data_IF_215656368177
#
_entry.id   IF_215656368177
#
_cell.length_a   1.000
_cell.length_b   1.000
_cell.length_c   1.000
_cell.angle_alpha   90.00
_cell.angle_beta   90.00
_cell.angle_gamma   90.00
#
_symmetry.space_group_name_H-M   'P 1'
#
loop_
_entity.id
_entity.type
_entity.pdbx_description
1 polymer ?
#
# COMPACT_ATOMS: atom_id res chain seq x y z
N UNK A 1 12.82 -49.43 -42.62
CA UNK A 1 14.04 -48.34 -43.12
C UNK A 1 13.11 -47.11 -41.68
N UNK A 2 14.60 -46.30 -41.12
CA UNK A 2 14.84 -45.84 -39.77
C UNK A 2 13.83 -44.42 -39.61
N UNK A 3 13.65 -44.84 -38.04
CA UNK A 3 12.87 -43.23 -37.57
C UNK A 3 14.01 -42.47 -37.05
N UNK A 4 13.64 -41.38 -37.06
CA UNK A 4 14.11 -40.49 -36.01
C UNK A 4 13.37 -39.42 -35.66
N UNK A 5 12.49 -39.38 -34.97
CA UNK A 5 12.10 -38.16 -33.90
C UNK A 5 13.09 -37.26 -32.90
N UNK A 6 13.63 -36.53 -32.74
CA UNK A 6 14.31 -35.74 -31.97
C UNK A 6 13.96 -34.94 -30.80
N UNK A 7 13.47 -35.53 -29.61
CA UNK A 7 13.81 -34.66 -28.32
C UNK A 7 14.96 -33.63 -28.02
N UNK A 8 14.49 -32.61 -28.24
CA UNK A 8 15.27 -31.63 -27.65
C UNK A 8 14.88 -31.49 -26.09
N UNK A 9 15.35 -32.10 -25.19
CA UNK A 9 15.51 -32.51 -23.51
C UNK A 9 15.67 -30.68 -23.51
N UNK A 10 14.68 -30.42 -22.51
CA UNK A 10 15.16 -29.55 -21.55
C UNK A 10 16.24 -30.06 -20.74
N UNK A 11 17.81 -29.59 -20.96
CA UNK A 11 18.79 -29.93 -19.73
C UNK A 11 18.60 -29.18 -18.97
N UNK A 12 18.31 -29.57 -17.76
CA UNK A 12 18.18 -29.01 -16.31
C UNK A 12 19.82 -28.77 -16.48
N UNK A 13 20.54 -27.94 -16.56
CA UNK A 13 21.45 -27.25 -15.33
C UNK A 13 21.48 -27.67 -14.31
N UNK A 14 22.82 -28.19 -13.76
CA UNK A 14 22.84 -28.12 -12.55
C UNK A 14 23.12 -27.04 -11.70
N UNK A 15 22.42 -27.06 -10.17
CA UNK A 15 22.04 -25.64 -10.00
C UNK A 15 23.49 -24.91 -9.10
N UNK A 16 24.42 -25.65 -9.49
CA UNK A 16 25.56 -25.31 -8.94
C UNK A 16 26.41 -24.68 -10.32
N UNK A 17 26.60 -24.95 -11.33
CA UNK A 17 26.59 -24.32 -12.99
C UNK A 17 26.30 -22.92 -12.70
N UNK A 18 25.06 -22.34 -12.30
CA UNK A 18 24.95 -20.94 -12.28
C UNK A 18 25.93 -19.72 -11.30
N UNK A 19 26.68 -20.46 -10.33
CA UNK A 19 27.45 -19.78 -9.68
C UNK A 19 28.74 -20.29 -9.78
N UNK A 20 29.31 -20.81 -11.28
CA UNK A 20 30.73 -20.92 -11.65
C UNK A 20 31.19 -19.79 -12.09
N UNK A 21 31.81 -19.09 -11.06
CA UNK A 21 32.87 -17.74 -11.37
C UNK A 21 33.34 -18.18 -12.49
N UNK A 22 33.59 -17.88 -14.03
CA UNK A 22 34.69 -17.77 -14.47
C UNK A 22 35.86 -17.12 -13.72
N UNK A 23 36.78 -17.87 -14.00
CA UNK A 23 38.11 -17.03 -13.64
C UNK A 23 38.92 -16.52 -14.53
N UNK A 24 38.38 -15.57 -15.45
CA UNK A 24 38.30 -14.92 -16.80
C UNK A 24 37.98 -13.38 -15.64
N UNK A 25 39.12 -12.65 -15.13
CA UNK A 25 39.56 -11.71 -14.53
C UNK A 25 39.83 -10.33 -16.20
N UNK A 26 38.87 -9.46 -16.18
CA UNK A 26 39.13 -8.68 -17.31
C UNK A 26 40.57 -7.65 -16.62
N UNK A 27 41.17 -7.43 -18.02
CA UNK A 27 42.61 -6.71 -17.32
C UNK A 27 42.05 -5.36 -17.27
N UNK A 28 42.10 -4.95 -15.97
CA UNK A 28 41.79 -3.55 -15.87
C UNK A 28 43.19 -2.85 -15.41
N UNK A 29 43.90 -2.15 -16.14
CA UNK A 29 45.07 -1.55 -16.10
C UNK A 29 44.58 -0.29 -15.59
N UNK A 30 44.87 -0.59 -13.99
CA UNK A 30 45.06 0.69 -12.98
C UNK A 30 44.86 0.29 -11.38
N UNK A 31 46.12 1.33 -11.02
CA UNK A 31 46.50 0.51 -9.56
C UNK A 31 45.52 0.39 -8.60
N UNK A 32 44.22 -0.04 -8.89
CA UNK A 32 43.32 0.01 -7.79
C UNK A 32 42.74 -1.07 -7.17
N UNK A 33 42.71 -1.74 -6.00
CA UNK A 33 42.23 -3.09 -5.78
C UNK A 33 41.05 -2.83 -5.99
N UNK A 34 40.44 -4.50 -5.79
CA UNK A 34 39.18 -4.73 -6.79
C UNK A 34 38.09 -3.98 -5.27
N UNK A 35 37.53 -3.35 -5.91
CA UNK A 35 36.41 -2.63 -4.82
C UNK A 35 34.98 -3.49 -4.97
N UNK A 36 34.25 -4.15 -3.98
CA UNK A 36 33.47 -5.56 -3.80
C UNK A 36 32.16 -3.84 -3.71
N UNK A 37 30.51 -4.59 -4.11
CA UNK A 37 29.76 -3.89 -4.07
C UNK A 37 29.36 -3.12 -3.12
N UNK A 38 29.80 -3.47 -1.79
CA UNK A 38 29.26 -2.50 -0.65
C UNK A 38 30.73 -1.81 -0.66
N UNK A 39 31.92 -1.43 -1.15
CA UNK A 39 32.74 -0.96 -1.21
C UNK A 39 32.12 0.55 -2.28
N UNK A 40 31.26 0.41 -2.88
CA UNK A 40 30.92 1.43 -4.10
C UNK A 40 29.12 1.71 -3.48
N UNK A 41 29.02 1.50 -1.98
CA UNK A 41 27.56 2.01 -1.71
C UNK A 41 27.86 3.45 -1.19
N UNK A 42 27.25 4.26 -1.31
CA UNK A 42 27.20 5.74 -0.50
C UNK A 42 27.25 5.67 0.75
N UNK A 43 28.40 6.38 1.75
CA UNK A 43 28.20 5.77 3.30
C UNK A 43 26.78 6.67 3.43
N UNK A 44 25.45 5.81 3.86
CA UNK A 44 24.73 6.78 3.95
C UNK A 44 25.16 6.77 5.54
N UNK A 45 24.67 8.05 6.15
CA UNK A 45 24.53 8.30 7.90
C UNK A 45 23.30 7.85 8.21
N UNK A 46 23.20 6.60 9.41
CA UNK A 46 21.76 6.18 9.90
C UNK A 46 21.52 6.80 10.74
N UNK A 47 21.96 8.31 10.90
CA UNK A 47 20.82 9.55 11.79
C UNK A 47 20.23 10.17 10.86
N UNK A 48 20.19 9.90 9.51
CA UNK A 48 19.31 10.39 8.70
C UNK A 48 17.71 9.94 8.44
N UNK A 49 18.21 8.49 9.12
CA UNK A 49 16.77 7.68 9.13
C UNK A 49 16.51 7.16 10.45
N UNK A 50 16.77 8.25 11.66
CA UNK A 50 16.67 7.43 13.27
C UNK A 50 15.90 8.64 14.00
N UNK A 51 14.62 8.73 14.47
CA UNK A 51 13.82 9.41 14.81
C UNK A 51 13.64 8.78 16.70
N UNK A 52 14.31 9.41 17.82
CA UNK A 52 14.40 8.75 19.05
C UNK A 52 14.34 10.08 19.66
N UNK A 53 13.41 9.63 21.18
CA UNK A 53 13.98 10.24 22.49
C UNK A 53 12.93 12.14 21.73
N UNK A 54 11.83 11.95 21.09
CA UNK A 54 10.95 12.72 20.99
C UNK A 54 10.19 13.38 22.03
N UNK A 55 10.24 14.52 22.90
CA UNK A 55 8.82 14.16 23.63
C UNK A 55 8.22 15.67 23.38
N UNK A 56 7.12 15.76 24.00
CA UNK A 56 6.04 16.54 23.93
C UNK A 56 6.43 17.89 22.61
N UNK A 57 6.75 17.64 21.41
CA UNK A 57 7.17 18.64 20.30
C UNK A 57 6.94 17.32 19.19
N UNK A 58 6.62 18.84 18.18
CA UNK A 58 6.11 18.23 17.08
C UNK A 58 7.32 18.34 15.98
N UNK A 59 7.69 16.93 15.39
CA UNK A 59 9.04 16.99 14.73
C UNK A 59 9.24 16.82 12.96
N UNK A 60 9.17 17.53 12.19
CA UNK A 60 9.30 16.93 10.70
C UNK A 60 10.58 17.23 10.22
N UNK A 61 10.92 15.45 10.49
CA UNK A 61 12.77 15.41 10.29
C UNK A 61 12.79 15.41 8.72
N UNK A 62 13.65 15.72 8.31
CA UNK A 62 14.66 15.83 7.29
C UNK A 62 15.24 14.68 6.56
N UNK A 63 14.96 14.03 5.50
CA UNK A 63 15.73 12.92 5.14
C UNK A 63 15.60 12.93 3.63
N UNK A 64 16.00 11.44 3.35
CA UNK A 64 16.12 11.49 1.79
C UNK A 64 15.10 10.06 1.68
N UNK A 65 14.79 10.34 -0.18
CA UNK A 65 13.79 9.16 -0.15
C UNK A 65 14.69 7.72 0.05
N UNK A 66 14.26 6.60 0.36
CA UNK A 66 14.60 5.19 0.48
C UNK A 66 15.47 4.86 1.88
N UNK A 67 16.32 3.56 2.11
CA UNK A 67 16.93 3.55 2.95
C UNK A 67 15.51 2.81 4.49
N UNK A 68 16.01 1.98 5.89
CA UNK A 68 15.19 1.69 6.92
C UNK A 68 14.85 2.82 7.51
N UNK A 69 13.84 2.91 8.05
CA UNK A 69 13.13 4.55 9.03
C UNK A 69 13.20 3.42 10.35
N UNK A 70 13.82 4.12 11.35
CA UNK A 70 13.67 3.75 12.78
C UNK A 70 12.96 4.61 13.74
N UNK A 71 11.78 4.66 14.67
CA UNK A 71 11.18 5.86 15.39
C UNK A 71 11.26 4.67 16.55
N UNK A 72 11.51 5.36 17.63
CA UNK A 72 11.75 4.75 19.14
C UNK A 72 11.43 5.70 20.39
N UNK A 73 10.98 5.06 21.33
CA UNK A 73 10.78 5.99 22.69
C UNK A 73 10.54 7.37 22.55
N UNK A 74 9.66 7.41 21.74
CA UNK A 74 8.60 8.98 21.66
C UNK A 74 7.36 8.92 22.27
N UNK A 75 7.02 10.30 22.96
CA UNK A 75 6.13 10.48 23.56
C UNK A 75 5.39 11.43 23.93
N UNK A 76 4.04 11.95 23.86
CA UNK A 76 3.47 13.50 23.76
C UNK A 76 4.08 13.99 22.18
N UNK A 77 4.53 13.19 20.84
CA UNK A 77 4.77 13.78 20.03
C UNK A 77 4.28 13.30 18.51
N UNK A 78 4.37 14.67 18.09
CA UNK A 78 3.97 14.84 16.51
C UNK A 78 5.08 14.31 15.29
N UNK A 79 5.31 13.14 14.65
CA UNK A 79 6.64 13.05 13.91
C UNK A 79 6.06 12.72 12.33
N UNK A 80 6.54 13.52 11.74
CA UNK A 80 6.64 13.18 10.55
C UNK A 80 7.55 13.14 9.38
N UNK A 81 7.74 12.26 8.95
CA UNK A 81 8.66 11.57 7.59
C UNK A 81 7.96 11.59 6.33
N UNK A 82 8.35 12.93 5.25
CA UNK A 82 7.44 12.32 4.35
C UNK A 82 8.57 12.35 2.82
N UNK A 83 9.06 10.98 3.19
CA UNK A 83 9.43 10.51 2.18
C UNK A 83 9.45 9.06 2.24
N UNK A 84 10.21 8.17 1.36
CA UNK A 84 10.00 6.99 0.84
C UNK A 84 10.73 6.52 1.45
N UNK A 85 10.39 5.33 2.07
CA UNK A 85 11.23 4.16 2.93
C UNK A 85 11.14 2.66 2.12
N UNK A 86 11.64 1.37 2.62
CA UNK A 86 12.36 0.60 2.15
C UNK A 86 11.28 -0.31 3.26
N UNK A 87 11.27 0.29 4.60
CA UNK A 87 11.04 -0.47 6.08
C UNK A 87 10.83 0.46 6.96
N UNK A 88 9.72 0.50 7.89
CA UNK A 88 9.94 1.68 8.96
C UNK A 88 9.34 0.43 10.24
N UNK A 89 10.25 1.02 11.37
CA UNK A 89 10.06 0.14 12.86
C UNK A 89 9.90 1.25 13.85
N UNK A 90 8.25 1.26 14.36
CA UNK A 90 8.26 1.92 15.60
C UNK A 90 8.37 1.35 16.62
N UNK A 91 8.98 1.82 17.77
CA UNK A 91 9.12 1.17 18.76
C UNK A 91 8.85 2.11 20.07
N UNK A 92 8.10 1.52 21.64
CA UNK A 92 7.82 2.20 22.71
C UNK A 92 7.50 4.15 22.67
N UNK A 93 6.65 4.16 21.49
CA UNK A 93 6.14 5.38 21.27
C UNK A 93 4.65 5.38 22.01
N UNK A 94 4.68 6.68 22.85
CA UNK A 94 3.61 6.88 23.39
C UNK A 94 2.64 8.31 23.10
N UNK A 95 1.51 7.98 22.68
CA UNK A 95 0.75 9.62 22.46
C UNK A 95 1.33 10.02 21.55
N UNK A 96 1.72 9.54 20.60
CA UNK A 96 2.17 9.80 19.26
C UNK A 96 1.37 10.01 18.40
N UNK A 97 1.66 11.01 17.24
CA UNK A 97 0.97 10.81 15.81
C UNK A 97 2.01 11.21 15.16
N UNK A 98 1.93 9.49 13.93
CA UNK A 98 3.26 9.35 13.51
C UNK A 98 2.55 9.44 12.14
N UNK A 99 3.26 10.48 11.03
CA UNK A 99 2.79 10.73 9.64
C UNK A 99 4.14 10.43 8.74
N UNK A 100 3.74 9.20 7.54
CA UNK A 100 5.35 8.82 6.61
C UNK A 100 4.38 8.57 5.66
N UNK A 101 5.20 8.71 4.76
CA UNK A 101 5.67 8.33 3.57
C UNK A 101 5.48 7.25 3.24
N UNK A 102 4.89 6.80 1.80
CA UNK A 102 4.98 5.31 1.58
C UNK A 102 6.30 4.61 1.60
N UNK A 103 5.90 3.56 2.51
CA UNK A 103 7.26 2.45 2.74
C UNK A 103 6.38 1.25 1.67
N UNK A 104 7.90 0.79 0.64
CA UNK A 104 8.07 0.08 -0.09
C UNK A 104 7.89 -1.40 0.62
N UNK A 105 8.24 -1.75 1.54
CA UNK A 105 8.17 -2.86 2.54
C UNK A 105 7.25 -3.17 3.24
N UNK A 106 7.50 -3.05 4.74
CA UNK A 106 6.45 -3.56 6.02
C UNK A 106 6.91 -1.87 6.59
N UNK A 107 6.09 -1.91 7.31
CA UNK A 107 5.79 -1.07 8.70
C UNK A 107 5.09 -2.11 9.82
N UNK A 108 5.98 -2.02 10.73
CA UNK A 108 6.07 -2.52 12.02
C UNK A 108 5.86 -2.06 13.62
N UNK A 109 5.03 -1.62 13.74
CA UNK A 109 4.51 -0.97 15.09
C UNK A 109 4.91 -1.97 16.40
N UNK A 110 5.61 -1.77 17.31
CA UNK A 110 5.72 -2.75 18.76
C UNK A 110 5.81 -1.57 19.92
N UNK A 111 4.93 -2.22 20.49
CA UNK A 111 4.89 -1.87 22.13
C UNK A 111 4.66 -0.34 22.28
N UNK A 112 3.94 0.01 21.71
CA UNK A 112 3.39 1.03 21.41
C UNK A 112 1.51 1.65 22.05
N UNK A 113 1.56 2.26 22.61
CA UNK A 113 0.12 2.59 23.16
C UNK A 113 -0.16 4.45 22.91
N UNK A 114 -1.59 4.43 22.31
CA UNK A 114 -2.05 5.65 22.24
C UNK A 114 -1.71 6.28 21.08
N UNK A 115 -1.03 6.14 20.14
CA UNK A 115 -0.66 6.19 19.20
C UNK A 115 -1.66 6.47 17.61
N UNK A 116 -1.74 7.21 16.97
CA UNK A 116 -1.77 7.71 15.56
C UNK A 116 -1.10 7.37 14.35
N UNK A 117 -1.30 6.79 13.50
CA UNK A 117 -0.10 6.29 12.61
C UNK A 117 -0.91 6.50 11.46
N UNK A 118 -0.19 7.42 10.30
CA UNK A 118 -0.62 7.84 9.27
C UNK A 118 0.11 7.26 7.88
N UNK A 119 0.00 6.40 6.94
CA UNK A 119 1.03 5.56 6.09
C UNK A 119 0.55 5.08 5.25
N UNK A 120 1.26 4.92 3.76
CA UNK A 120 0.47 3.99 3.03
C UNK A 120 2.41 3.07 2.84
N UNK A 121 2.08 1.45 3.03
CA UNK A 121 2.88 0.79 3.21
C UNK A 121 2.43 -1.12 1.65
N UNK A 122 3.60 -1.65 1.94
CA UNK A 122 3.32 -2.82 1.48
C UNK A 122 2.10 -4.12 2.33
N UNK A 123 2.91 -4.00 3.50
CA UNK A 123 2.60 -4.82 4.96
C UNK A 123 2.40 -3.77 5.94
N UNK A 124 1.77 -4.09 6.75
CA UNK A 124 1.63 -3.52 8.13
C UNK A 124 1.71 -4.77 9.01
N UNK A 125 2.50 -4.31 10.38
CA UNK A 125 2.36 -5.52 11.50
C UNK A 125 1.96 -4.67 12.99
N UNK A 126 1.48 -5.05 13.57
CA UNK A 126 1.39 -4.84 14.89
C UNK A 126 1.79 -5.55 16.05
N UNK A 127 2.52 -5.85 16.89
CA UNK A 127 3.00 -6.46 17.77
C UNK A 127 2.77 -5.64 19.35
N UNK A 128 2.05 -6.16 20.44
CA UNK A 128 2.44 -5.41 21.55
C UNK A 128 1.89 -4.19 22.03
N UNK A 129 0.66 -3.98 21.18
CA UNK A 129 0.24 -2.46 21.00
C UNK A 129 -1.01 -2.49 21.71
N UNK A 130 -1.48 -0.98 22.68
CA UNK A 130 -2.78 -1.04 23.00
C UNK A 130 -2.85 0.77 22.32
N UNK A 131 -4.33 0.69 22.11
CA UNK A 131 -5.13 1.92 21.52
C UNK A 131 -4.41 2.16 20.32
N UNK A 132 -3.68 1.96 19.16
CA UNK A 132 -3.75 2.62 17.97
C UNK A 132 -4.70 2.76 17.01
N UNK A 133 -5.05 4.08 16.48
CA UNK A 133 -5.32 4.19 15.08
C UNK A 133 -4.59 4.51 13.91
N UNK A 134 -5.09 3.67 13.06
CA UNK A 134 -4.16 3.50 11.80
C UNK A 134 -4.81 4.15 11.06
N UNK A 135 -4.45 4.97 10.15
CA UNK A 135 -5.22 5.42 8.90
C UNK A 135 -4.02 5.11 7.53
N UNK A 136 -4.31 3.89 7.07
CA UNK A 136 -3.65 3.01 6.15
C UNK A 136 -4.23 2.85 4.54
N UNK A 137 -3.03 3.01 3.82
CA UNK A 137 -3.61 1.81 2.44
C UNK A 137 -2.31 1.24 2.86
N UNK A 138 -2.81 -0.43 2.76
CA UNK A 138 -2.07 -1.36 2.52
C UNK A 138 -2.05 -1.99 1.35
N UNK A 139 -1.09 -2.65 0.33
CA UNK A 139 -1.44 -4.06 -0.35
C UNK A 139 -1.71 -5.22 0.23
N UNK A 140 -1.42 -5.30 1.37
CA UNK A 140 -1.77 -6.96 1.98
C UNK A 140 -3.09 -6.71 3.37
N UNK A 141 -3.30 -7.63 3.11
CA UNK A 141 -3.83 -7.85 5.05
C UNK A 141 -2.87 -7.58 6.06
N UNK A 142 -3.51 -6.07 6.88
CA UNK A 142 -2.77 -5.78 8.07
C UNK A 142 -2.60 -7.27 8.99
N UNK A 143 -1.37 -7.32 10.16
CA UNK A 143 -1.16 -8.53 11.07
C UNK A 143 -1.71 -7.87 12.49
N UNK A 144 -2.22 -8.00 13.46
CA UNK A 144 -2.13 -7.89 14.63
C UNK A 144 -2.12 -8.84 15.58
N UNK A 145 -0.87 -8.43 16.52
CA UNK A 145 -0.39 -9.30 17.07
C UNK A 145 -0.18 -9.39 18.94
N UNK A 146 -0.43 -10.04 20.02
CA UNK A 146 -0.78 -9.52 21.25
C UNK A 146 -1.24 -7.99 21.65
N UNK A 147 -2.06 -7.47 20.56
CA UNK A 147 -2.35 -6.41 20.69
C UNK A 147 -3.73 -6.06 20.77
N UNK A 148 -4.33 -4.88 21.60
CA UNK A 148 -5.39 -4.77 21.60
C UNK A 148 -6.13 -3.04 21.30
N UNK A 149 -7.48 -3.04 21.15
CA UNK A 149 -8.15 -1.68 20.62
C UNK A 149 -7.37 -1.03 19.16
N UNK A 150 -7.17 -1.71 18.47
CA UNK A 150 -6.26 -1.61 17.37
C UNK A 150 -7.69 -0.78 16.22
N UNK A 151 -7.41 0.60 15.66
CA UNK A 151 -8.82 1.01 14.62
C UNK A 151 -8.20 1.15 13.05
N UNK A 152 -8.33 0.61 12.33
CA UNK A 152 -8.24 0.77 11.06
C UNK A 152 -8.99 1.66 10.31
N UNK A 153 -8.74 2.45 9.23
CA UNK A 153 -9.43 3.72 9.12
C UNK A 153 -8.89 3.66 7.68
N UNK A 154 -9.33 4.40 6.15
CA UNK A 154 -8.71 4.50 4.91
C UNK A 154 -7.64 5.75 5.33
N UNK A 155 -6.51 5.79 4.31
CA UNK A 155 -5.74 6.76 4.34
C UNK A 155 -6.33 8.56 4.48
N UNK A 156 -6.66 9.04 5.37
CA UNK A 156 -6.77 10.31 5.27
C UNK A 156 -5.76 11.39 5.18
N UNK A 157 -5.12 11.19 3.91
CA UNK A 157 -3.55 12.05 4.16
C UNK A 157 -3.14 12.30 2.79
N UNK A 158 -2.87 13.80 2.12
CA UNK A 158 -2.45 14.04 1.26
C UNK A 158 -1.57 15.58 1.15
N UNK A 159 -0.41 15.00 0.59
CA UNK A 159 1.03 16.08 0.71
C UNK A 159 1.04 16.23 -0.96
N UNK A 160 2.28 17.35 -1.42
CA UNK A 160 2.74 17.54 -3.01
C UNK A 160 3.08 16.09 -3.39
N UNK A 161 3.54 15.38 -3.29
CA UNK A 161 5.00 14.13 -3.36
C UNK A 161 4.33 13.17 -3.18
N UNK A 162 3.31 13.32 -2.59
CA UNK A 162 2.73 11.72 -2.06
C UNK A 162 2.30 10.62 -3.25
N UNK A 163 1.46 10.99 -4.51
CA UNK A 163 1.36 10.17 -5.17
C UNK A 163 2.54 9.70 -6.38
N UNK A 164 3.38 10.47 -6.22
CA UNK A 164 4.44 10.25 -7.18
C UNK A 164 5.74 9.16 -6.53
N UNK A 165 5.65 9.56 -5.00
CA UNK A 165 6.47 8.67 -3.91
C UNK A 165 5.42 6.77 -3.88
N UNK A 166 4.25 7.05 -4.00
CA UNK A 166 3.62 5.93 -3.56
C UNK A 166 4.15 4.92 -5.19
N UNK A 167 4.09 5.58 -6.03
CA UNK A 167 4.53 5.27 -7.92
C UNK A 167 5.58 4.60 -7.37
N UNK A 168 6.54 5.41 -6.89
CA UNK A 168 8.39 5.02 -6.75
C UNK A 168 8.51 3.71 -5.97
N UNK A 169 7.68 4.01 -5.32
CA UNK A 169 7.78 2.06 -4.35
C UNK A 169 6.82 1.32 -4.74
N UNK A 170 6.07 1.42 -6.00
CA UNK A 170 5.13 0.58 -6.30
C UNK A 170 4.30 0.36 -5.90
N UNK A 171 3.07 1.25 -4.80
CA UNK A 171 1.60 1.47 -3.87
C UNK A 171 1.01 2.17 -4.93
N UNK A 172 -0.23 0.98 -5.31
CA UNK A 172 -0.95 2.18 -6.05
C UNK A 172 -2.34 2.51 -5.54
N UNK A 173 -3.06 3.85 -5.41
CA UNK A 173 -4.10 4.46 -4.83
C UNK A 173 -4.98 3.59 -4.70
N UNK A 174 -5.61 2.43 -5.92
CA UNK A 174 -6.55 1.69 -6.02
C UNK A 174 -6.61 0.18 -5.48
N UNK A 175 -5.66 -0.45 -4.81
CA UNK A 175 -5.00 -1.57 -4.49
C UNK A 175 -5.55 -1.61 -2.39
N UNK A 176 -6.06 -0.70 -2.02
CA UNK A 176 -6.57 -1.07 -0.75
C UNK A 176 -6.89 -2.07 0.38
N UNK A 177 -6.61 -3.19 0.96
CA UNK A 177 -6.81 -4.01 0.93
C UNK A 177 -7.50 -3.95 2.36
N UNK A 178 -7.61 -2.85 3.35
CA UNK A 178 -7.81 -2.54 4.33
C UNK A 178 -9.08 -2.99 4.39
N UNK A 179 -10.06 -4.11 4.43
CA UNK A 179 -11.48 -4.57 4.58
C UNK A 179 -11.13 -5.32 6.05
N UNK A 180 -10.00 -5.80 6.41
CA UNK A 180 -10.09 -6.86 7.54
C UNK A 180 -8.49 -6.82 7.94
N UNK A 181 -8.18 -7.54 9.30
CA UNK A 181 -6.77 -7.57 9.44
C UNK A 181 -6.81 -9.29 9.99
N UNK A 182 -5.72 -9.72 9.93
CA UNK A 182 -5.06 -10.95 10.67
C UNK A 182 -4.90 -11.23 11.80
N UNK A 183 -5.54 -11.57 12.92
CA UNK A 183 -5.16 -12.06 13.98
C UNK A 183 -4.49 -12.55 14.66
N UNK A 184 -3.14 -13.01 15.16
CA UNK A 184 -2.46 -13.90 15.43
C UNK A 184 -2.45 -14.43 17.15
N UNK A 185 -3.16 -13.45 17.82
CA UNK A 185 -3.49 -13.39 19.21
C UNK A 185 -4.83 -13.34 19.08
N UNK A 186 -5.89 -14.04 18.89
CA UNK A 186 -8.05 -13.83 19.06
C UNK A 186 -7.80 -14.26 20.74
N UNK A 187 -8.10 -13.11 21.32
CA UNK A 187 -9.14 -13.70 22.57
C UNK A 187 -9.93 -14.73 22.82
N UNK A 188 -9.67 -15.83 23.37
CA UNK A 188 -10.44 -16.70 22.83
C UNK A 188 -11.89 -17.27 24.08
N UNK A 189 -13.01 -17.27 23.56
CA UNK A 189 -14.32 -16.88 24.14
C UNK A 189 -14.51 -15.49 25.25
N UNK A 190 -14.86 -15.05 24.49
CA UNK A 190 -15.53 -13.81 25.59
C UNK A 190 -16.02 -12.47 24.58
N UNK A 191 -15.75 -12.14 22.51
CA UNK A 191 -16.68 -11.61 22.47
C UNK A 191 -15.85 -10.03 21.98
N UNK A 192 -14.63 -9.52 22.47
CA UNK A 192 -14.10 -8.74 22.68
C UNK A 192 -13.06 -8.95 21.13
N UNK A 193 -13.02 -8.37 20.39
CA UNK A 193 -12.56 -8.30 18.47
C UNK A 193 -11.16 -7.41 19.47
N UNK A 194 -9.80 -7.69 18.98
CA UNK A 194 -8.62 -6.75 18.82
C UNK A 194 -8.52 -5.79 18.12
N UNK A 195 -9.05 -5.14 17.41
CA UNK A 195 -9.29 -4.69 16.30
C UNK A 195 -10.29 -4.34 15.35
N UNK A 196 -10.63 -3.78 14.98
CA UNK A 196 -12.01 -2.70 13.79
C UNK A 196 -10.91 -2.52 12.81
N UNK A 197 -11.99 -2.57 11.67
CA UNK A 197 -11.62 -2.17 10.22
C UNK A 197 -12.91 -1.01 9.91
N UNK A 198 -13.20 0.41 9.84
CA UNK A 198 -14.30 1.19 10.06
C UNK A 198 -13.99 1.89 8.87
N UNK A 199 -15.36 2.41 8.12
CA UNK A 199 -15.37 3.40 7.10
C UNK A 199 -15.91 5.04 7.81
N UNK A 200 -15.46 4.84 8.62
CA UNK A 200 -15.49 6.37 9.37
C UNK A 200 -14.47 7.16 9.12
N UNK A 201 -14.50 8.21 8.85
CA UNK A 201 -13.33 9.49 8.93
C UNK A 201 -12.61 9.03 10.34
N UNK A 202 -11.32 9.18 10.15
CA UNK A 202 -10.45 9.07 11.42
C UNK A 202 -10.53 10.58 11.62
N UNK A 203 -10.67 10.60 13.04
CA UNK A 203 -10.65 12.05 13.76
C UNK A 203 -9.31 12.37 14.48
N UNK A 204 -8.67 13.36 14.10
CA UNK A 204 -7.68 14.00 14.77
C UNK A 204 -8.27 14.85 15.20
N UNK A 205 -7.77 15.45 16.43
CA UNK A 205 -7.86 16.69 17.33
C UNK A 205 -7.76 17.72 16.86
N UNK A 206 -8.17 19.26 16.97
CA UNK A 206 -7.86 20.31 16.83
C UNK A 206 -6.44 20.60 16.32
N UNK A 207 -5.95 19.93 17.82
CA UNK A 207 -4.10 20.62 17.52
C UNK A 207 -3.00 19.58 16.56
N UNK A 208 -3.43 18.00 16.57
CA UNK A 208 -3.07 17.69 15.43
C UNK A 208 -3.18 18.46 13.94
N UNK A 209 -5.16 18.44 13.81
CA UNK A 209 -5.09 19.21 12.70
C UNK A 209 -4.15 20.33 12.01
N UNK A 210 -3.93 20.96 12.90
CA UNK A 210 -3.29 22.35 12.77
C UNK A 210 -1.91 21.83 12.38
N UNK A 211 -1.10 21.10 13.34
CA UNK A 211 -0.16 20.40 13.68
C UNK A 211 0.35 20.57 11.87
N UNK A 212 -0.20 19.50 11.15
CA UNK A 212 -0.42 18.95 9.97
C UNK A 212 -0.24 20.00 8.98
N UNK A 213 -1.77 20.54 9.04
CA UNK A 213 -2.15 21.23 8.06
C UNK A 213 -1.01 22.39 7.76
N UNK A 214 -0.15 22.81 8.84
CA UNK A 214 0.93 24.27 8.89
C UNK A 214 2.16 23.40 7.99
N UNK A 215 2.32 21.97 8.07
CA UNK A 215 3.40 21.01 7.51
C UNK A 215 3.29 20.79 5.58
N UNK A 216 2.11 21.08 5.72
CA UNK A 216 1.54 21.14 4.36
C UNK A 216 1.10 19.40 3.82
N UNK A 217 0.54 18.72 5.48
CA UNK A 217 -0.39 17.57 5.44
C UNK A 217 -1.88 17.72 5.17
N UNK A 218 -2.85 17.24 4.59
CA UNK A 218 -3.95 17.88 3.85
C UNK A 218 -4.76 16.47 5.12
N UNK A 219 -5.93 16.46 5.70
CA UNK A 219 -6.42 15.49 6.47
C UNK A 219 -7.95 15.23 5.85
N UNK A 220 -8.42 16.47 5.28
CA UNK A 220 -9.24 16.59 4.96
C UNK A 220 -10.07 16.11 3.32
N UNK A 221 -11.19 15.56 3.22
CA UNK A 221 -11.34 15.89 1.96
C UNK A 221 -11.47 17.30 0.73
N UNK A 222 -10.56 16.48 0.07
CA UNK A 222 -10.70 17.66 -1.19
C UNK A 222 -10.99 17.27 -2.36
N UNK A 223 -11.36 18.03 -3.53
CA UNK A 223 -11.69 17.89 -4.89
C UNK A 223 -10.38 17.54 -6.02
N UNK A 224 -9.37 17.35 -5.28
CA UNK A 224 -8.20 16.88 -5.90
C UNK A 224 -7.93 15.55 -5.12
N UNK A 225 -8.45 15.61 -4.37
CA UNK A 225 -7.78 13.95 -3.91
C UNK A 225 -7.61 12.58 -5.20
N UNK A 226 -6.39 12.03 -4.82
CA UNK A 226 -6.35 10.47 -5.39
C UNK A 226 -6.52 9.51 -4.89
N UNK A 227 -6.72 9.69 -3.42
CA UNK A 227 -7.15 8.19 -3.11
C UNK A 227 -8.56 8.45 -2.71
N UNK A 228 -9.05 7.03 -3.45
CA UNK A 228 -10.63 6.90 -3.04
C UNK A 228 -10.91 6.74 -1.02
N UNK A 229 -12.21 7.39 -1.47
CA UNK A 229 -12.86 7.46 -0.39
C UNK A 229 -13.92 5.99 0.39
N UNK A 230 -13.88 5.55 1.32
CA UNK A 230 -14.85 4.55 1.36
C UNK A 230 -15.69 4.72 2.04
N UNK A 231 -16.98 4.41 2.05
CA UNK A 231 -18.40 4.57 3.00
C UNK A 231 -18.45 2.94 3.44
N UNK A 232 -18.96 2.54 4.17
CA UNK A 232 -19.55 1.43 4.38
C UNK A 232 -21.01 1.12 3.30
N UNK A 233 -20.64 -0.06 3.48
CA UNK A 233 -21.60 -0.99 2.40
C UNK A 233 -22.90 -1.13 3.09
N UNK A 234 -23.73 -0.75 2.35
CA UNK A 234 -25.23 -0.52 2.34
C UNK A 234 -26.53 -2.23 1.99
N UNK A 235 -27.20 -1.98 2.43
CA UNK A 235 -27.90 -3.30 1.49
C UNK A 235 -28.49 -3.01 0.23
N UNK A 236 -28.16 -1.97 -0.48
CA UNK A 236 -28.52 -1.91 -1.85
C UNK A 236 -27.50 -2.56 -2.74
N UNK A 237 -27.68 -2.81 -4.20
CA UNK A 237 -27.32 -3.22 -4.96
C UNK A 237 -26.20 -2.67 -5.08
N UNK A 238 -24.64 -2.75 -5.47
CA UNK A 238 -23.54 -2.30 -5.97
C UNK A 238 -23.93 -2.36 -7.77
N UNK A 239 -23.11 -1.33 -8.23
CA UNK A 239 -22.68 -1.07 -9.08
C UNK A 239 -20.92 -1.04 -9.49
N UNK A 240 -20.84 -1.49 -10.38
CA UNK A 240 -19.24 -1.90 -10.59
C UNK A 240 -18.82 -1.11 -12.23
N UNK A 241 -18.03 -0.38 -11.79
CA UNK A 241 -17.69 0.51 -13.23
C UNK A 241 -16.19 0.16 -13.17
N UNK A 242 -15.58 0.32 -14.14
CA UNK A 242 -14.25 -0.14 -14.57
C UNK A 242 -13.90 0.60 -16.12
N UNK A 243 -12.32 1.20 -15.79
CA UNK A 243 -11.37 1.35 -16.85
C UNK A 243 -10.20 0.81 -17.31
N UNK A 244 -9.99 0.29 -18.42
CA UNK A 244 -8.72 -0.57 -18.71
C UNK A 244 -7.76 0.76 -19.28
N UNK A 245 -6.79 0.12 -19.66
CA UNK A 245 -5.71 0.55 -19.97
C UNK A 245 -3.87 0.18 -19.56
N UNK A 246 -3.19 0.36 -20.34
CA UNK A 246 -1.88 0.75 -19.55
C UNK A 246 -1.31 0.19 -18.58
N UNK A 247 -0.45 -0.76 -17.96
CA UNK A 247 0.43 -0.70 -16.73
C UNK A 247 0.85 0.50 -16.23
N UNK A 248 1.54 1.11 -17.48
CA UNK A 248 2.48 2.59 -17.17
C UNK A 248 2.09 3.38 -18.59
N UNK A 249 2.49 4.87 -18.34
CA UNK A 249 2.64 4.85 -16.46
C UNK A 249 1.77 4.85 -16.01
N UNK A 250 1.90 4.66 -14.53
CA UNK A 250 0.52 4.48 -13.55
C UNK A 250 -0.24 5.25 -13.88
N UNK A 251 -0.06 6.87 -13.94
CA UNK A 251 -0.80 8.15 -13.47
C UNK A 251 -1.81 8.16 -14.45
N UNK A 252 -1.54 7.71 -15.84
CA UNK A 252 -2.44 7.88 -16.78
C UNK A 252 -3.93 6.95 -16.25
N UNK A 253 -3.87 6.00 -16.39
CA UNK A 253 -4.96 5.28 -15.88
C UNK A 253 -5.93 6.02 -14.44
N UNK A 254 -4.72 6.12 -13.30
CA UNK A 254 -5.35 6.63 -12.35
C UNK A 254 -6.11 8.38 -12.89
N UNK A 255 -5.46 8.72 -13.36
CA UNK A 255 -5.99 9.85 -13.84
C UNK A 255 -7.48 9.82 -14.40
N UNK A 256 -7.81 8.94 -14.72
CA UNK A 256 -9.28 8.60 -15.57
C UNK A 256 -9.82 7.92 -14.47
N UNK A 257 -9.57 6.92 -13.58
CA UNK A 257 -10.54 6.57 -12.06
C UNK A 257 -10.43 7.69 -11.54
N UNK A 258 -9.79 8.44 -11.20
CA UNK A 258 -9.98 9.72 -10.29
C UNK A 258 -11.18 10.40 -10.82
N UNK A 259 -11.28 10.81 -11.92
CA UNK A 259 -12.67 11.40 -12.80
C UNK A 259 -13.44 10.76 -12.25
N UNK A 260 -13.45 10.00 -12.69
CA UNK A 260 -14.66 8.49 -12.32
C UNK A 260 -15.18 9.01 -10.97
N UNK A 261 -14.35 8.83 -9.69
CA UNK A 261 -14.57 8.52 -8.52
C UNK A 261 -15.30 10.09 -8.01
N UNK A 262 -14.74 11.23 -8.52
CA UNK A 262 -15.08 12.43 -7.86
C UNK A 262 -16.51 12.72 -8.43
N UNK A 263 -16.91 12.24 -10.11
CA UNK A 263 -18.35 12.43 -10.67
C UNK A 263 -18.92 11.22 -9.49
N UNK A 264 -18.63 9.80 -9.69
CA UNK A 264 -19.68 9.61 -8.42
C UNK A 264 -19.92 10.68 -7.04
N UNK A 265 -19.06 10.78 -6.52
CA UNK A 265 -19.06 11.52 -5.19
C UNK A 265 -19.56 13.02 -5.49
N UNK A 266 -20.23 13.47 -6.77
CA UNK A 266 -20.64 14.68 -7.37
C UNK A 266 -22.27 14.00 -7.22
N UNK A 267 -22.87 13.46 -7.71
CA UNK A 267 -23.98 12.49 -7.94
C UNK A 267 -24.45 12.03 -6.91
N UNK A 268 -23.66 11.53 -5.59
CA UNK A 268 -24.28 11.36 -4.52
C UNK A 268 -24.15 10.28 -4.23
N UNK A 269 -23.28 9.39 -4.81
CA UNK A 269 -22.59 8.33 -4.98
C UNK A 269 -22.00 7.96 -3.97
N UNK A 270 -21.29 6.91 -3.73
CA UNK A 270 -20.56 6.12 -2.39
C UNK A 270 -19.49 5.08 -3.18
N UNK A 271 -18.55 5.18 -3.29
CA UNK A 271 -17.32 3.87 -3.15
C UNK A 271 -17.25 2.91 -1.89
N UNK A 272 -17.30 1.86 -2.36
CA UNK A 272 -17.51 0.85 -1.47
C UNK A 272 -15.86 0.39 -1.19
N UNK A 273 -15.52 -0.19 -2.52
CA UNK A 273 -14.67 -1.02 -2.55
C UNK A 273 -13.62 -0.17 -3.86
N UNK A 274 -12.82 -0.63 -4.34
CA UNK A 274 -11.38 -0.19 -5.43
C UNK A 274 -10.54 -1.50 -5.56
N UNK A 275 -10.96 -2.24 -6.88
CA UNK A 275 -8.91 -3.03 -7.28
C UNK A 275 -8.70 -2.52 -8.59
N UNK A 276 -7.35 -2.60 -8.61
CA UNK A 276 -6.39 -2.76 -9.25
C UNK A 276 -5.80 -3.88 -9.91
N UNK A 277 -6.43 -4.16 -10.77
CA UNK A 277 -5.80 -5.79 -11.37
C UNK A 277 -4.88 -5.33 -12.50
N UNK A 278 -3.56 -6.03 -12.34
CA UNK A 278 -2.69 -5.68 -13.70
C UNK A 278 -2.14 -7.11 -14.08
N UNK A 279 -2.70 -7.38 -15.07
CA UNK A 279 -1.88 -8.90 -16.04
C UNK A 279 -0.46 -9.25 -15.90
N UNK A 280 0.50 -7.62 -15.78
CA UNK A 280 1.61 -8.55 -15.61
C UNK A 280 2.42 -8.91 -14.67
N UNK A 281 1.62 -8.90 -13.41
CA UNK A 281 1.31 -9.72 -11.76
C UNK A 281 0.48 -10.67 -11.88
N UNK A 282 -0.19 -11.09 -12.55
CA UNK A 282 -1.26 -12.07 -12.85
C UNK A 282 -0.98 -13.04 -13.83
N UNK A 283 -1.05 -14.48 -13.19
CA UNK A 283 -1.13 -15.64 -14.33
C UNK A 283 -1.81 -15.41 -15.75
N UNK A 284 -1.34 -16.34 -16.97
CA UNK A 284 -2.10 -15.93 -18.33
C UNK A 284 -3.49 -16.37 -18.23
N UNK A 285 -4.21 -16.80 -17.44
CA UNK A 285 -5.57 -17.38 -17.19
C UNK A 285 -6.44 -16.41 -16.40
N UNK A 286 -5.72 -15.10 -16.10
CA UNK A 286 -6.67 -13.95 -15.46
C UNK A 286 -7.65 -12.98 -16.57
N UNK A 287 -8.53 -13.25 -16.11
CA UNK A 287 -10.11 -13.13 -17.04
C UNK A 287 -9.92 -12.83 -18.58
N UNK A 288 -10.51 -13.48 -19.65
CA UNK A 288 -10.73 -12.89 -21.40
C UNK A 288 -11.48 -11.67 -21.13
N UNK A 289 -11.50 -10.60 -20.26
CA UNK A 289 -12.15 -9.70 -19.76
C UNK A 289 -11.22 -8.66 -21.21
N UNK A 290 -9.58 -8.46 -20.57
CA UNK A 290 -9.12 -7.42 -21.35
C UNK A 290 -8.83 -7.75 -22.53
N UNK A 291 -9.22 -6.89 -23.80
CA UNK A 291 -8.76 -6.55 -24.71
C UNK A 291 -7.41 -7.31 -25.02
N UNK A 292 -7.06 -6.91 -26.40
CA UNK A 292 -5.52 -8.00 -26.38
C UNK A 292 -4.48 -6.75 -25.84
N UNK A 293 -4.98 -5.32 -25.77
CA UNK A 293 -3.94 -4.61 -26.11
C UNK A 293 -4.13 -3.91 -24.70
N UNK A 294 -4.97 -4.39 -23.62
CA UNK A 294 -5.24 -4.06 -21.89
C UNK A 294 -4.16 -5.15 -21.07
N UNK A 295 -3.65 -3.70 -20.68
CA UNK A 295 -2.97 -4.33 -19.88
C UNK A 295 -2.74 -4.23 -17.92
N UNK A 296 -4.03 -3.20 -18.01
CA UNK A 296 -4.54 -2.75 -16.73
C UNK A 296 -5.81 -2.15 -15.94
N UNK A 297 -6.89 -2.71 -15.41
CA UNK A 297 -7.69 -2.66 -14.67
C UNK A 297 -8.23 -1.60 -13.47
N UNK A 298 -8.90 -1.00 -13.44
CA UNK A 298 -9.13 -0.50 -11.95
C UNK A 298 -10.25 -0.53 -12.16
N UNK A 299 -11.27 -1.39 -11.20
CA UNK A 299 -12.34 -1.19 -11.08
C UNK A 299 -12.83 -0.41 -9.76
N UNK A 300 -14.16 0.21 -9.52
CA UNK A 300 -14.88 0.75 -8.40
C UNK A 300 -16.28 -0.04 -8.21
N UNK A 301 -16.55 -0.49 -7.33
CA UNK A 301 -17.77 -0.83 -6.60
C UNK A 301 -18.13 0.68 -5.67
N UNK A 302 -19.59 1.11 -6.13
CA UNK A 302 -20.35 1.75 -5.81
C UNK A 302 -21.65 1.88 -5.57
N UNK A 303 -22.40 2.50 -4.52
CA UNK A 303 -23.78 2.48 -4.31
C UNK A 303 -24.45 3.60 -3.98
N UNK A 304 -25.97 3.58 -4.60
CA UNK A 304 -26.60 4.93 -4.71
C UNK A 304 -26.92 5.44 -6.38
N UNK A 305 -27.97 6.52 -6.59
CA UNK A 305 -29.06 6.74 -7.66
C UNK A 305 -27.55 6.82 -9.00
N UNK A 306 -27.55 5.73 -9.64
CA UNK A 306 -26.96 5.53 -10.52
C UNK A 306 -26.98 6.60 -11.92
N UNK A 307 -28.93 6.86 -12.00
CA UNK A 307 -29.98 7.70 -13.00
C UNK A 307 -28.70 9.10 -12.58
N UNK A 308 -28.74 9.03 -11.95
CA UNK A 308 -27.87 10.96 -12.03
C UNK A 308 -26.00 11.02 -12.22
N UNK A 309 -25.59 9.64 -12.43
CA UNK A 309 -24.27 9.88 -12.81
C UNK A 309 -24.16 10.20 -14.04
N UNK A 310 -23.07 10.73 -14.47
CA UNK A 310 -22.66 10.99 -15.15
C UNK A 310 -20.98 11.82 -14.88
N UNK A 311 -20.56 10.87 -15.79
CA UNK A 311 -18.43 11.24 -16.12
C UNK A 311 -18.26 11.55 -17.70
N UNK A 312 -17.66 12.11 -18.10
CA UNK A 312 -16.71 12.82 -19.33
C UNK A 312 -15.90 11.90 -19.56
N UNK A 313 -15.80 10.58 -18.56
CA UNK A 313 -14.37 9.26 -18.88
C UNK A 313 -15.29 8.57 -19.36
N UNK A 314 -14.86 7.26 -20.53
CA UNK A 314 -15.12 5.85 -20.95
C UNK A 314 -14.79 5.11 -19.95
N UNK A 315 -15.81 4.86 -19.73
CA UNK A 315 -15.76 3.86 -18.56
C UNK A 315 -16.78 2.66 -18.96
N UNK A 316 -16.55 1.09 -18.23
CA UNK A 316 -17.42 0.06 -18.41
C UNK A 316 -18.18 -0.05 -17.56
N UNK A 317 -19.13 -0.88 -17.39
CA UNK A 317 -19.70 -1.79 -16.28
C UNK A 317 -19.71 -3.16 -16.52
N UNK A 318 -19.47 -3.48 -15.47
CA UNK A 318 -18.70 -5.32 -14.94
C UNK A 318 -20.02 -5.88 -14.63
N UNK A 319 -20.23 -7.04 -15.19
CA UNK A 319 -22.17 -7.89 -14.53
C UNK A 319 -21.25 -8.51 -13.15
N UNK A 320 -22.50 -9.06 -12.71
CA UNK A 320 -22.59 -9.71 -10.99
C UNK A 320 -22.21 -10.92 -11.29
N UNK A 321 -22.05 -11.44 -12.33
CA UNK A 321 -21.52 -12.73 -12.94
C UNK A 321 -19.93 -12.94 -13.09
N UNK A 322 -19.40 -11.72 -13.78
CA UNK A 322 -18.04 -11.86 -13.76
C UNK A 322 -17.57 -10.90 -12.42
N UNK A 323 -18.02 -10.05 -11.80
CA UNK A 323 -17.72 -9.87 -10.40
C UNK A 323 -17.33 -11.14 -9.74
N UNK A 324 -18.26 -12.06 -9.57
CA UNK A 324 -18.30 -13.13 -9.18
C UNK A 324 -16.74 -13.95 -9.22
N UNK A 325 -16.63 -14.06 -10.30
CA UNK A 325 -15.58 -15.14 -10.54
C UNK A 325 -14.19 -13.88 -10.57
N UNK A 326 -14.32 -12.46 -10.89
CA UNK A 326 -13.41 -12.31 -9.89
C UNK A 326 -12.87 -11.95 -8.70
N UNK A 327 -13.85 -11.88 -7.95
CA UNK A 327 -13.74 -12.29 -6.62
C UNK A 327 -13.23 -12.97 -5.63
N UNK A 328 -13.64 -14.82 -6.92
CA UNK A 328 -13.12 -15.94 -6.43
C UNK A 328 -11.79 -16.19 -6.70
N UNK A 329 -11.07 -15.11 -7.93
CA UNK A 329 -9.59 -15.14 -8.35
C UNK A 329 -8.96 -14.15 -7.55
N UNK A 330 -9.54 -12.95 -6.65
CA UNK A 330 -8.70 -12.17 -5.84
C UNK A 330 -8.75 -13.10 -4.48
N UNK A 331 -9.75 -13.41 -4.36
CA UNK A 331 -9.08 -14.76 -2.94
C UNK A 331 -8.18 -15.61 -3.14
N UNK A 332 -8.18 -16.69 -4.13
CA UNK A 332 -7.21 -17.25 -4.13
C UNK A 332 -5.45 -16.65 -3.73
N UNK A 333 -5.72 -15.44 -4.86
CA UNK A 333 -4.44 -14.64 -4.49
C UNK A 333 -3.84 -14.20 -3.10
N UNK A 334 -5.01 -13.84 -2.39
CA UNK A 334 -5.06 -13.63 -1.15
C UNK A 334 -4.30 -14.76 -0.25
N UNK A 335 -4.35 -16.62 -0.19
CA UNK A 335 -4.09 -17.32 0.02
C UNK A 335 -2.52 -17.83 -0.17
N UNK A 336 -2.24 -17.30 -1.51
CA UNK A 336 -1.40 -17.77 -1.98
C UNK A 336 0.39 -17.17 -1.88
N UNK A 337 0.09 -15.66 -0.98
CA UNK A 337 1.39 -15.05 -0.19
C UNK A 337 1.36 -15.53 0.97
N UNK A 338 1.20 -16.27 1.80
CA UNK A 338 1.12 -16.18 3.47
C UNK A 338 2.04 -17.80 3.18
N UNK A 339 3.13 -18.16 2.24
CA UNK A 339 4.41 -18.60 2.78
C UNK A 339 4.97 -18.58 3.24
#
# INVERSE_FOLDING_TARGET
MSCCFSKKCFARGHREDAYKVTDEVPNAEGDEAPKYSWDRRDKVDPSEYTIRDIHTTSVKKTGKDGGPLQIENCTDATIMFLHTTSQVIIDDCRHCTIVLGPTQGSVFIRDSTNCTVLTACQQLRTRDCTSIQIGILCSTEPIVENSMDIHFYSLPMKYSNLQEQMHSVGLRPYTNRVTSAYDFSPVGTGGKINFTVTAEALKLTDSQNQILTVNGIITKPTDDDFLPRFEKRSDEDPVYLYVLGKSKPMDVLEARAKKICHSIYKCGMKITATYDVDRSIQEPNFLPLFGPTCERMILIEAIGPLEKFECDEEFDFMSDTDMEKLSVQLSQMKCTKSE
#
